data_IF_287841377379
#
_entry.id   IF_287841377379
#
_cell.length_a   1.000
_cell.length_b   1.000
_cell.length_c   1.000
_cell.angle_alpha   90.00
_cell.angle_beta   90.00
_cell.angle_gamma   90.00
#
_symmetry.space_group_name_H-M   'P 1'
#
loop_
_entity.id
_entity.type
_entity.pdbx_description
1 polymer ?
#
# COMPACT_ATOMS: atom_id res chain seq x y z
N UNK A 1 5.07 5.78 14.47
CA UNK A 1 5.84 6.10 16.08
C UNK A 1 4.80 5.96 17.14
N UNK A 2 5.19 5.50 17.99
CA UNK A 2 4.26 5.52 19.33
C UNK A 2 4.64 6.71 20.01
N UNK A 3 3.63 7.78 19.88
CA UNK A 3 3.68 8.64 20.31
C UNK A 3 2.93 8.62 21.91
N UNK A 4 3.67 8.93 22.95
CA UNK A 4 3.29 8.85 24.55
C UNK A 4 3.42 7.15 25.27
N UNK A 5 4.68 6.71 24.21
CA UNK A 5 4.56 5.47 25.08
C UNK A 5 5.48 4.97 26.65
N UNK A 6 5.19 4.82 27.23
CA UNK A 6 4.48 3.58 27.50
C UNK A 6 3.05 3.71 27.63
N UNK A 7 2.40 5.23 27.90
CA UNK A 7 0.99 5.70 28.47
C UNK A 7 0.27 5.09 27.40
N UNK A 8 -0.11 5.20 25.78
CA UNK A 8 -0.57 5.32 24.92
C UNK A 8 -0.20 3.86 24.03
N UNK A 9 -0.62 3.04 24.14
CA UNK A 9 -0.55 2.10 22.99
C UNK A 9 -1.20 2.07 21.36
N UNK A 10 -1.63 3.28 21.56
CA UNK A 10 -2.36 3.29 20.35
C UNK A 10 -1.10 3.69 18.93
N UNK A 11 -0.85 2.87 18.32
CA UNK A 11 0.04 3.11 16.72
C UNK A 11 -1.31 4.51 16.06
N UNK A 12 -0.59 5.04 16.43
CA UNK A 12 -0.99 6.79 15.97
C UNK A 12 -0.12 7.10 14.83
N UNK A 13 -0.14 6.58 13.86
CA UNK A 13 0.41 7.12 12.20
C UNK A 13 -0.30 8.07 12.04
N UNK A 14 0.04 9.44 12.53
CA UNK A 14 -0.90 10.21 11.86
C UNK A 14 0.28 10.52 10.16
N UNK A 15 -0.08 10.37 8.83
CA UNK A 15 -0.08 10.46 7.94
C UNK A 15 -0.21 11.92 7.05
N UNK A 16 -0.06 12.23 8.41
CA UNK A 16 0.33 14.00 7.98
C UNK A 16 1.30 14.57 6.77
N UNK A 17 2.58 13.94 7.73
CA UNK A 17 3.88 14.32 7.11
C UNK A 17 4.91 13.04 6.46
N UNK A 18 4.37 11.91 6.00
CA UNK A 18 4.76 11.01 5.69
C UNK A 18 4.41 11.14 3.91
N UNK A 19 3.71 12.03 3.46
CA UNK A 19 3.54 12.55 2.23
C UNK A 19 4.18 14.26 2.17
N UNK A 20 5.32 14.35 1.95
CA UNK A 20 5.96 14.72 1.02
C UNK A 20 5.14 16.11 -0.10
N UNK A 21 3.81 16.60 -0.01
CA UNK A 21 3.24 16.74 -0.65
C UNK A 21 3.81 17.70 -1.67
N UNK A 22 3.71 17.08 -2.83
CA UNK A 22 4.36 17.68 -3.94
C UNK A 22 4.07 19.67 -3.73
N UNK A 23 2.85 19.63 -3.54
CA UNK A 23 2.55 21.39 -2.96
C UNK A 23 3.05 21.76 -2.19
N UNK A 24 3.20 21.32 -0.78
CA UNK A 24 4.40 21.58 0.11
C UNK A 24 5.19 21.82 -0.14
N UNK A 25 5.97 21.00 -0.86
CA UNK A 25 7.60 21.09 -1.14
C UNK A 25 7.65 22.20 -2.41
N UNK A 26 6.40 22.32 -3.39
CA UNK A 26 6.40 23.35 -4.40
C UNK A 26 6.54 25.01 -3.84
N UNK A 27 5.79 24.85 -1.75
CA UNK A 27 5.52 26.39 -1.50
C UNK A 27 6.81 26.50 -0.78
N UNK A 28 7.25 25.49 -0.17
CA UNK A 28 8.50 25.93 0.36
C UNK A 28 9.80 26.52 -0.74
N UNK A 29 9.66 25.70 -1.45
CA UNK A 29 10.79 25.78 -2.54
C UNK A 29 10.49 27.69 -2.78
N UNK A 30 9.22 28.09 -3.19
CA UNK A 30 9.08 29.24 -3.81
C UNK A 30 8.86 30.14 -2.55
N UNK A 31 8.42 29.81 -1.63
CA UNK A 31 8.84 30.71 -0.26
C UNK A 31 10.38 30.82 -0.28
N UNK A 32 11.48 30.11 -0.33
CA UNK A 32 12.73 30.12 -0.15
C UNK A 32 13.09 31.19 -0.90
N UNK A 33 12.69 31.00 -2.27
CA UNK A 33 13.33 31.79 -3.30
C UNK A 33 12.57 33.36 -3.18
N UNK A 34 11.36 33.29 -2.78
CA UNK A 34 11.12 34.37 -2.10
C UNK A 34 11.81 35.74 -1.17
N UNK A 35 11.87 34.77 -0.02
CA UNK A 35 13.16 35.38 1.45
C UNK A 35 14.18 35.73 0.35
N UNK A 36 14.91 34.88 -0.34
CA UNK A 36 16.29 35.46 -0.80
C UNK A 36 15.87 36.54 -1.89
N UNK A 37 15.23 36.83 -2.61
CA UNK A 37 14.85 38.07 -3.81
C UNK A 37 14.40 39.31 -2.84
N UNK A 38 13.91 38.78 -1.73
CA UNK A 38 13.15 40.25 -0.67
C UNK A 38 14.23 39.71 0.58
N UNK A 39 15.24 40.31 0.99
CA UNK A 39 15.83 40.29 2.46
C UNK A 39 14.86 41.38 3.37
N UNK A 40 14.44 41.92 2.64
CA UNK A 40 13.70 42.84 3.76
C UNK A 40 12.34 42.80 3.99
N UNK A 41 11.55 41.20 3.58
CA UNK A 41 10.67 40.93 3.27
C UNK A 41 10.00 39.23 4.16
N UNK A 42 11.46 39.11 4.84
CA UNK A 42 11.43 37.10 5.13
C UNK A 42 10.70 36.82 6.75
N UNK A 43 10.45 37.61 7.34
CA UNK A 43 9.70 37.79 8.75
C UNK A 43 8.02 37.70 7.60
N UNK A 44 7.69 38.77 6.87
CA UNK A 44 6.39 38.49 6.66
C UNK A 44 6.28 37.66 5.88
N UNK A 45 7.19 36.87 4.66
CA UNK A 45 7.09 35.91 3.72
C UNK A 45 7.14 34.60 5.04
N UNK A 46 8.13 34.13 5.85
CA UNK A 46 7.66 33.29 6.57
C UNK A 46 6.29 33.10 7.05
N UNK A 47 5.98 34.07 7.95
CA UNK A 47 4.56 34.26 8.63
C UNK A 47 3.56 33.62 7.44
N UNK A 48 3.78 34.41 6.06
CA UNK A 48 2.35 33.93 5.23
C UNK A 48 2.68 32.63 4.42
N UNK A 49 3.72 32.09 4.32
CA UNK A 49 4.16 30.53 4.12
C UNK A 49 3.81 29.84 5.50
N UNK A 50 3.37 30.33 6.32
CA UNK A 50 3.36 29.27 7.72
C UNK A 50 1.64 29.37 8.23
N UNK A 51 1.19 30.33 7.60
CA UNK A 51 0.08 30.70 7.35
C UNK A 51 -0.72 29.79 6.30
N UNK A 52 -0.59 29.40 5.46
CA UNK A 52 -0.70 28.93 4.33
C UNK A 52 -0.54 27.69 4.02
N UNK A 53 0.51 27.20 5.27
CA UNK A 53 0.85 25.63 5.61
C UNK A 53 -0.31 25.10 6.63
N UNK A 54 -0.58 26.21 7.40
CA UNK A 54 -1.73 25.84 8.30
C UNK A 54 -2.89 25.95 8.10
N UNK A 55 -3.60 26.47 7.05
CA UNK A 55 -4.55 26.04 6.08
C UNK A 55 -4.81 25.47 5.29
N UNK A 56 -4.05 24.64 4.45
CA UNK A 56 -3.64 23.64 3.82
C UNK A 56 -3.72 22.38 4.64
N UNK A 57 -3.29 22.06 5.66
CA UNK A 57 -3.46 20.90 6.71
C UNK A 57 -4.90 21.26 7.32
N UNK A 58 -4.96 22.34 7.85
CA UNK A 58 -6.31 22.42 8.22
C UNK A 58 -7.44 21.96 7.36
N UNK A 59 -7.56 22.22 5.92
CA UNK A 59 -8.25 21.66 4.82
C UNK A 59 -8.45 20.66 4.49
N UNK A 60 -6.92 19.49 4.35
CA UNK A 60 -6.56 18.16 4.54
C UNK A 60 -7.40 17.39 5.20
N UNK A 61 -7.30 18.04 6.66
CA UNK A 61 -7.85 17.45 7.89
C UNK A 61 -9.48 17.05 8.19
N UNK A 62 -10.19 18.76 7.21
CA UNK A 62 -11.34 18.68 7.12
C UNK A 62 -11.77 17.57 6.17
N UNK A 63 -11.09 17.65 5.50
CA UNK A 63 -11.94 16.31 3.71
C UNK A 63 -11.45 15.35 4.29
N UNK A 64 -10.27 14.70 5.06
CA UNK A 64 -10.22 13.42 5.39
C UNK A 64 -11.07 13.27 6.51
N UNK A 65 -11.81 13.86 7.26
CA UNK A 65 -12.87 13.67 7.95
C UNK A 65 -14.17 13.24 7.09
N UNK A 66 -14.39 14.16 6.40
CA UNK A 66 -15.50 13.31 5.21
C UNK A 66 -15.26 12.62 4.92
N UNK A 67 -13.97 12.29 4.29
CA UNK A 67 -13.56 10.80 3.54
C UNK A 67 -14.13 9.76 4.10
N UNK A 68 -13.44 9.88 5.73
CA UNK A 68 -14.01 8.78 6.52
C UNK A 68 -15.22 8.76 7.20
N UNK A 69 -16.66 10.08 7.01
CA UNK A 69 -17.69 9.57 6.89
C UNK A 69 -18.39 9.14 6.26
N UNK A 70 -18.24 9.89 4.17
CA UNK A 70 -18.66 9.23 3.40
C UNK A 70 -18.11 7.32 3.44
N UNK A 71 -16.99 7.18 3.66
CA UNK A 71 -17.14 5.93 3.70
C UNK A 71 -17.80 5.08 4.83
N UNK A 72 -17.81 5.11 6.13
CA UNK A 72 -18.75 4.75 6.93
C UNK A 72 -20.62 4.50 6.45
N UNK A 73 -20.68 5.63 6.20
CA UNK A 73 -21.86 5.80 5.72
C UNK A 73 -21.98 4.53 4.52
N UNK A 74 -21.31 4.16 3.38
CA UNK A 74 -21.26 3.36 2.60
C UNK A 74 -21.27 2.22 2.88
N UNK A 75 -20.15 1.80 3.98
CA UNK A 75 -19.82 0.27 4.75
C UNK A 75 -21.30 0.43 5.66
N UNK A 76 -22.49 1.18 6.43
CA UNK A 76 -23.62 1.05 6.68
C UNK A 76 -24.46 0.33 6.01
N UNK A 77 -24.61 1.46 4.93
CA UNK A 77 -25.69 0.98 4.04
C UNK A 77 -25.60 -0.18 3.06
N UNK A 78 -24.17 -0.73 3.51
CA UNK A 78 -23.43 -2.47 2.61
C UNK A 78 -24.14 -3.55 3.98
N UNK A 79 -23.75 -2.94 4.79
CA UNK A 79 -24.05 -4.07 6.11
C UNK A 79 -22.45 -4.54 6.06
N UNK A 80 -21.41 -4.56 5.62
CA UNK A 80 -20.69 -5.29 5.89
C UNK A 80 -19.78 -4.80 7.02
N UNK A 81 -19.44 -5.89 7.41
CA UNK A 81 -18.23 -5.96 8.97
C UNK A 81 -16.37 -6.25 8.77
N UNK A 82 -16.52 -4.95 9.19
CA UNK A 82 -14.93 -4.67 8.89
C UNK A 82 -14.23 -4.64 9.73
N UNK A 83 -12.94 -5.79 9.74
CA UNK A 83 -12.40 -6.33 10.73
C UNK A 83 -11.03 -4.95 10.97
N UNK A 84 -10.80 -4.85 10.07
CA UNK A 84 -9.25 -3.90 10.35
C UNK A 84 -9.47 -2.54 9.06
N UNK A 85 -9.43 -1.23 8.96
CA UNK A 85 -9.33 -0.42 7.92
C UNK A 85 -8.47 0.61 8.37
N UNK A 86 -7.51 1.04 6.99
CA UNK A 86 -6.60 2.15 7.63
C UNK A 86 -7.11 3.21 6.02
N UNK A 87 -6.60 4.67 6.15
CA UNK A 87 -6.78 5.26 5.49
C UNK A 87 -5.43 6.00 5.03
N UNK A 88 -5.45 6.10 3.50
CA UNK A 88 -3.73 7.11 3.02
C UNK A 88 -4.18 7.81 2.16
N UNK A 89 -3.56 9.06 2.66
CA UNK A 89 -3.95 9.71 1.15
C UNK A 89 -3.20 9.80 -0.07
N UNK A 90 -4.09 9.76 -1.11
CA UNK A 90 -3.23 9.42 -2.49
C UNK A 90 -2.05 9.97 -3.03
N UNK A 91 -0.86 9.52 -3.37
CA UNK A 91 -0.25 10.31 -3.73
C UNK A 91 -0.32 11.11 -5.11
N UNK A 92 0.26 12.62 -4.80
CA UNK A 92 -0.04 13.37 -6.04
C UNK A 92 -1.50 14.19 -6.26
N UNK A 93 -2.32 13.44 -5.24
CA UNK A 93 -3.40 14.06 -5.33
C UNK A 93 -4.13 14.84 -3.75
N UNK A 94 -4.89 16.03 -3.73
CA UNK A 94 -4.94 16.70 -2.31
C UNK A 94 -6.22 16.48 -2.36
N UNK A 95 -7.27 15.68 -3.08
CA UNK A 95 -8.31 16.05 -2.58
C UNK A 95 -9.17 14.13 -2.77
N UNK A 96 -8.05 13.15 -2.71
CA UNK A 96 -8.25 11.81 -2.60
C UNK A 96 -7.71 11.35 -1.91
N UNK A 97 -8.60 10.06 -1.24
CA UNK A 97 -8.29 9.17 0.36
C UNK A 97 -8.44 7.80 -0.85
N UNK A 98 -7.03 7.03 -0.63
CA UNK A 98 -7.59 5.35 -0.81
C UNK A 98 -7.61 5.33 0.48
N UNK A 99 -8.98 4.25 0.90
CA UNK A 99 -8.83 3.30 2.08
C UNK A 99 -8.94 2.15 1.91
N UNK A 100 -8.39 1.24 3.10
CA UNK A 100 -7.70 -0.18 2.52
C UNK A 100 -8.38 -0.79 3.89
N UNK A 101 -9.50 -1.63 3.73
CA UNK A 101 -10.28 -2.41 4.97
C UNK A 101 -10.02 -3.95 4.16
N UNK A 102 -10.27 -4.83 5.94
CA UNK A 102 -9.99 -6.04 5.74
C UNK A 102 -11.84 -6.29 6.11
N UNK A 103 -12.52 -7.58 5.36
CA UNK A 103 -13.47 -8.20 5.94
C UNK A 103 -12.91 -9.60 6.56
N UNK A 104 -14.32 -10.22 6.55
CA UNK A 104 -13.52 -11.62 6.93
C UNK A 104 -13.25 -12.57 5.53
N UNK A 105 -14.07 -11.92 4.65
CA UNK A 105 -13.25 -12.43 2.95
C UNK A 105 -13.04 -11.90 2.24
N UNK A 106 -12.48 -10.52 2.53
CA UNK A 106 -11.62 -9.87 1.44
C UNK A 106 -10.76 -8.64 2.13
N UNK A 107 -9.58 -8.56 1.20
CA UNK A 107 -9.24 -6.85 1.36
C UNK A 107 -9.61 -6.07 -0.06
N UNK A 108 -10.02 -4.92 0.51
CA UNK A 108 -10.59 -4.35 -0.36
C UNK A 108 -9.69 -2.48 -0.37
N UNK A 109 -10.15 -1.87 -1.75
CA UNK A 109 -9.23 -0.76 -1.94
C UNK A 109 -10.61 -0.13 -2.34
N UNK A 110 -10.57 1.09 -1.24
CA UNK A 110 -11.68 2.17 -1.94
C UNK A 110 -11.10 3.47 -1.96
N UNK A 111 -11.86 3.96 -3.04
CA UNK A 111 -11.21 5.63 -3.45
C UNK A 111 -12.59 6.30 -2.97
N UNK A 112 -12.10 7.61 -1.51
CA UNK A 112 -13.30 8.87 -2.12
C UNK A 112 -12.64 10.06 -2.64
N UNK A 113 -13.22 11.07 -3.09
CA UNK A 113 -12.73 11.97 -3.68
C UNK A 113 -13.14 13.11 -3.00
N UNK A 114 -12.62 14.55 -2.98
CA UNK A 114 -13.35 15.60 -2.37
C UNK A 114 -14.54 15.97 -1.72
N UNK A 115 -15.24 15.53 -3.12
CA UNK A 115 -17.14 15.53 -3.22
C UNK A 115 -17.40 14.37 -2.31
N UNK A 116 -17.29 13.16 -1.40
CA UNK A 116 -17.37 12.08 -0.61
C UNK A 116 -17.68 10.91 -1.37
N UNK A 117 -17.65 11.15 -2.90
CA UNK A 117 -18.07 10.14 -3.31
C UNK A 117 -16.81 8.87 -3.69
N UNK A 118 -17.36 7.85 -2.87
CA UNK A 118 -17.04 6.18 -2.67
C UNK A 118 -17.15 5.74 -3.67
N UNK A 119 -15.58 4.57 -4.16
CA UNK A 119 -15.58 3.72 -5.47
C UNK A 119 -14.89 2.83 -4.95
N UNK A 120 -15.17 1.79 -5.16
CA UNK A 120 -14.66 0.44 -5.15
C UNK A 120 -13.51 0.17 -6.21
N UNK A 121 -12.27 0.30 -5.94
CA UNK A 121 -11.28 0.07 -7.00
C UNK A 121 -10.66 -0.69 -7.36
N UNK A 122 -10.65 -2.08 -6.25
CA UNK A 122 -10.28 -3.74 -6.57
C UNK A 122 -10.65 -4.02 -5.03
N UNK A 123 -10.69 -5.42 -5.39
CA UNK A 123 -10.94 -5.96 -4.12
C UNK A 123 -10.47 -7.61 -4.13
N UNK A 124 -9.73 -8.13 -3.37
CA UNK A 124 -9.03 -9.42 -3.53
C UNK A 124 -9.64 -10.32 -2.30
N UNK A 125 -10.00 -11.06 -2.65
CA UNK A 125 -10.23 -12.26 -1.76
C UNK A 125 -9.38 -13.30 -1.42
N UNK A 126 -10.26 -13.00 0.22
CA UNK A 126 -9.07 -13.66 1.71
C UNK A 126 -9.51 -15.19 1.27
N UNK A 127 -8.64 -16.26 0.64
CA UNK A 127 -8.85 -17.56 0.50
C UNK A 127 -8.54 -18.15 2.25
N UNK A 128 -8.94 -19.57 2.02
CA UNK A 128 -8.76 -20.24 3.12
C UNK A 128 -6.94 -20.14 3.41
N UNK A 129 -6.67 -20.44 4.13
CA UNK A 129 -5.18 -20.50 4.52
C UNK A 129 -4.75 -22.32 3.93
N UNK A 130 -3.97 -22.33 3.45
CA UNK A 130 -3.90 -23.88 3.15
C UNK A 130 -2.54 -24.23 3.89
N UNK A 131 -1.96 -25.77 4.42
CA UNK A 131 -0.74 -25.76 4.86
C UNK A 131 0.18 -25.39 4.77
N UNK A 132 0.42 -24.84 3.56
CA UNK A 132 1.76 -24.29 2.93
C UNK A 132 1.70 -22.71 3.23
N UNK A 133 0.81 -21.88 3.05
CA UNK A 133 0.62 -20.75 4.19
C UNK A 133 0.90 -20.96 4.77
N UNK A 134 0.30 -21.48 6.03
CA UNK A 134 0.33 -21.70 7.71
C UNK A 134 2.03 -21.53 7.62
N UNK A 135 2.99 -22.74 6.91
CA UNK A 135 4.48 -23.13 6.96
C UNK A 135 5.17 -21.61 7.07
N UNK A 136 4.41 -20.96 5.70
CA UNK A 136 5.37 -19.59 5.36
C UNK A 136 5.39 -19.02 6.25
N UNK A 137 4.77 -19.07 7.54
CA UNK A 137 4.35 -17.70 8.43
C UNK A 137 5.47 -18.24 9.52
N UNK A 138 6.16 -19.23 9.50
CA UNK A 138 7.09 -20.09 10.06
C UNK A 138 8.67 -18.80 9.57
N UNK A 139 8.61 -18.28 8.58
CA UNK A 139 9.94 -17.75 7.97
C UNK A 139 9.81 -16.39 8.74
N UNK A 140 11.34 -15.97 8.93
CA UNK A 140 11.67 -14.70 9.74
C UNK A 140 11.33 -13.69 9.02
N UNK A 141 11.64 -13.72 7.48
CA UNK A 141 11.08 -12.66 6.68
C UNK A 141 9.56 -11.87 6.76
N UNK A 142 9.00 -13.65 6.18
CA UNK A 142 7.10 -13.19 6.39
C UNK A 142 6.71 -12.43 8.28
N UNK A 143 7.52 -13.02 9.17
CA UNK A 143 6.94 -12.83 10.41
C UNK A 143 6.83 -11.33 10.42
N UNK A 144 8.66 -10.89 10.01
CA UNK A 144 8.59 -9.60 10.39
C UNK A 144 7.61 -8.63 9.32
N UNK A 145 7.51 -9.06 8.23
CA UNK A 145 6.52 -8.45 7.25
C UNK A 145 4.97 -8.32 8.08
N UNK A 146 4.71 -9.55 8.43
CA UNK A 146 2.93 -9.83 8.73
C UNK A 146 2.74 -8.66 10.13
N UNK A 147 3.95 -8.20 11.01
CA UNK A 147 4.03 -7.47 12.31
C UNK A 147 3.36 -6.40 11.71
N UNK A 148 3.41 -5.59 11.15
CA UNK A 148 3.75 -4.24 10.44
C UNK A 148 2.65 -4.14 9.21
N UNK A 149 2.57 -5.02 8.51
CA UNK A 149 1.26 -5.43 7.80
C UNK A 149 0.02 -6.12 7.99
N UNK A 150 -0.63 -5.27 8.42
CA UNK A 150 -2.33 -5.57 8.94
C UNK A 150 -3.03 -6.12 7.54
N UNK A 151 -2.95 -5.79 6.24
CA UNK A 151 -3.73 -5.87 4.96
C UNK A 151 -3.19 -6.95 3.89
N UNK A 152 -2.42 -7.58 4.89
CA UNK A 152 -1.63 -8.55 3.74
C UNK A 152 -2.57 -10.04 3.79
N UNK A 153 -1.37 -10.37 2.34
CA UNK A 153 -2.33 -11.66 1.98
C UNK A 153 -1.73 -12.98 1.16
N UNK A 154 -1.19 -14.05 1.53
CA UNK A 154 -0.47 -14.84 0.54
C UNK A 154 -1.16 -15.89 -0.70
N UNK A 155 -0.23 -15.67 -1.38
CA UNK A 155 -0.32 -16.11 -3.10
C UNK A 155 0.72 -17.44 -2.96
N UNK A 156 -0.15 -18.26 -3.68
CA UNK A 156 0.63 -19.52 -3.43
C UNK A 156 0.94 -19.76 -5.37
N UNK A 157 1.98 -20.50 -5.60
CA UNK A 157 2.49 -21.01 -6.67
C UNK A 157 3.11 -22.06 -7.01
N UNK A 158 2.65 -23.22 -7.91
CA UNK A 158 3.58 -24.22 -8.20
C UNK A 158 3.89 -24.37 -9.46
N UNK A 159 5.15 -24.90 -9.39
CA UNK A 159 5.76 -25.59 -10.81
C UNK A 159 5.53 -26.65 -11.52
N UNK A 160 5.68 -26.97 -12.54
CA UNK A 160 5.95 -28.75 -12.98
C UNK A 160 6.84 -29.51 -12.18
N UNK A 161 7.66 -29.26 -11.29
CA UNK A 161 9.17 -29.98 -11.16
C UNK A 161 8.18 -30.32 -9.57
N UNK A 162 7.10 -29.58 -9.16
CA UNK A 162 6.91 -29.61 -7.97
C UNK A 162 7.29 -28.85 -6.75
N UNK A 163 8.64 -28.05 -7.21
CA UNK A 163 8.56 -26.24 -6.35
C UNK A 163 7.49 -25.86 -6.28
N UNK A 164 7.37 -25.43 -5.09
CA UNK A 164 6.32 -24.42 -4.29
C UNK A 164 6.67 -23.30 -3.76
N UNK A 165 5.60 -22.20 -4.16
CA UNK A 165 6.09 -20.60 -3.77
C UNK A 165 5.49 -20.08 -2.94
N UNK A 166 5.11 -19.45 -1.43
CA UNK A 166 4.43 -18.80 -1.41
C UNK A 166 4.83 -17.36 -0.85
N UNK A 167 4.42 -16.54 -1.41
CA UNK A 167 4.44 -15.03 -1.46
C UNK A 167 3.46 -14.45 -0.73
N UNK A 168 3.76 -13.26 0.32
CA UNK A 168 2.92 -12.50 1.21
C UNK A 168 2.97 -11.18 0.66
N UNK A 169 2.01 -10.43 0.31
CA UNK A 169 2.14 -8.95 -0.14
C UNK A 169 1.14 -8.01 1.06
N UNK A 170 1.11 -6.79 0.83
CA UNK A 170 0.05 -6.23 1.66
C UNK A 170 -0.55 -5.34 0.18
N UNK A 171 -1.87 -5.29 0.46
CA UNK A 171 -3.07 -4.44 -0.66
C UNK A 171 -3.05 -3.54 -0.75
N UNK A 172 -1.96 -2.65 0.34
CA UNK A 172 -0.97 -1.27 -0.12
C UNK A 172 -0.44 -0.67 -0.95
N UNK A 173 0.19 -2.21 -1.18
CA UNK A 173 1.64 -2.00 -2.37
C UNK A 173 0.75 -2.95 -4.03
N UNK A 174 -0.18 -2.61 -3.82
CA UNK A 174 -1.03 -3.38 -5.10
C UNK A 174 -2.04 -2.20 -5.87
N UNK A 175 -1.80 -2.30 -6.67
CA UNK A 175 -2.72 -1.69 -7.79
C UNK A 175 -3.69 -2.53 -9.40
N UNK A 176 -5.08 -1.98 -9.34
CA UNK A 176 -5.98 -2.75 -10.57
C UNK A 176 -4.52 -2.42 -11.91
N UNK A 177 -4.62 -3.78 -12.87
CA UNK A 177 -4.09 -3.40 -14.23
C UNK A 177 -5.40 -2.66 -14.94
N UNK A 178 -4.83 -1.75 -15.73
CA UNK A 178 -5.60 -1.21 -16.73
C UNK A 178 -6.05 -2.54 -17.40
N UNK A 179 -7.12 -2.72 -17.78
CA UNK A 179 -7.40 -3.65 -18.92
C UNK A 179 -6.86 -2.60 -20.54
N UNK A 180 -7.19 -1.17 -20.64
CA UNK A 180 -6.89 -0.73 -21.65
C UNK A 180 -4.98 -0.28 -22.35
N UNK A 181 -4.12 -0.69 -21.10
CA UNK A 181 -2.76 -0.68 -22.04
C UNK A 181 -2.57 -1.71 -22.49
N UNK A 182 -2.56 -2.15 -23.79
CA UNK A 182 -2.59 -2.47 -23.91
C UNK A 182 -1.09 -2.84 -25.00
N UNK A 183 0.14 -2.95 -23.85
CA UNK A 183 1.08 -3.30 -24.01
C UNK A 183 2.16 -2.97 -25.65
N UNK A 184 1.57 -1.91 -26.53
CA UNK A 184 2.42 -1.90 -27.59
C UNK A 184 3.44 -0.42 -27.31
N UNK A 185 3.59 -0.53 -26.23
CA UNK A 185 4.82 1.06 -25.82
C UNK A 185 5.68 0.87 -24.76
N UNK A 186 5.26 0.10 -24.16
CA UNK A 186 5.96 -0.88 -23.04
C UNK A 186 6.96 -1.41 -23.29
N UNK A 187 8.24 -0.48 -23.46
CA UNK A 187 9.67 -1.26 -24.38
C UNK A 187 9.29 -2.72 -23.23
N UNK A 188 10.00 -3.84 -24.16
CA UNK A 188 10.02 -5.28 -23.65
C UNK A 188 11.07 -4.77 -21.81
N UNK A 189 10.30 -5.36 -20.91
CA UNK A 189 11.13 -5.41 -19.56
C UNK A 189 12.46 -6.22 -19.80
N UNK A 190 13.26 -5.19 -19.87
CA UNK A 190 14.81 -5.85 -19.89
C UNK A 190 15.21 -6.78 -19.30
N UNK A 191 14.98 -7.74 -20.29
CA UNK A 191 15.36 -9.59 -20.17
C UNK A 191 15.06 -9.98 -18.86
N UNK A 192 13.70 -10.42 -19.05
CA UNK A 192 13.47 -11.08 -17.70
C UNK A 192 14.21 -12.42 -17.04
N UNK A 193 15.58 -12.78 -17.87
CA UNK A 193 16.44 -13.84 -17.46
C UNK A 193 17.42 -13.70 -16.15
N UNK A 194 16.82 -12.87 -15.24
CA UNK A 194 17.17 -12.16 -13.14
C UNK A 194 15.93 -12.69 -12.83
N UNK A 195 15.13 -13.50 -13.45
CA UNK A 195 14.19 -14.48 -12.21
C UNK A 195 14.16 -15.64 -12.44
N UNK A 196 14.49 -16.37 -11.44
CA UNK A 196 14.84 -18.16 -11.51
C UNK A 196 13.96 -18.85 -12.30
N UNK A 197 12.84 -17.98 -13.33
CA UNK A 197 11.87 -18.49 -14.18
C UNK A 197 10.35 -18.41 -13.80
N UNK A 198 10.08 -17.84 -12.22
CA UNK A 198 8.71 -17.62 -12.11
C UNK A 198 8.15 -16.55 -12.30
N UNK A 199 6.93 -16.44 -12.86
CA UNK A 199 5.97 -15.57 -13.33
C UNK A 199 5.54 -14.14 -12.13
N UNK A 200 5.50 -12.97 -12.18
CA UNK A 200 5.59 -12.07 -11.35
C UNK A 200 4.03 -12.15 -10.66
N UNK A 201 4.09 -12.97 -9.85
CA UNK A 201 2.27 -13.08 -9.19
C UNK A 201 1.86 -12.37 -9.39
N UNK A 202 0.18 -12.92 -10.14
CA UNK A 202 -0.99 -11.94 -10.94
C UNK A 202 -1.80 -12.91 -9.86
N UNK A 203 -2.79 -12.20 -9.11
CA UNK A 203 -4.00 -12.54 -8.26
C UNK A 203 -5.13 -12.40 -9.36
N UNK A 204 -6.13 -13.21 -9.44
CA UNK A 204 -7.50 -12.51 -9.91
C UNK A 204 -8.25 -11.14 -8.77
N UNK A 205 -9.10 -10.58 -8.77
CA UNK A 205 -9.34 -9.57 -8.43
C UNK A 205 -11.03 -10.20 -8.00
N UNK A 206 -11.73 -9.48 -6.84
CA UNK A 206 -13.11 -10.29 -7.29
C UNK A 206 -13.76 -9.68 -8.23
N UNK A 207 -13.48 -8.54 -8.85
CA UNK A 207 -14.00 -7.72 -10.37
C UNK A 207 -13.73 -8.37 -11.63
N UNK A 208 -12.79 -9.67 -11.39
CA UNK A 208 -12.12 -10.59 -12.32
C UNK A 208 -10.68 -9.27 -13.03
N UNK A 209 -10.84 -7.95 -12.33
CA UNK A 209 -9.61 -7.25 -12.99
C UNK A 209 -8.23 -8.04 -12.19
N UNK A 210 -7.25 -7.97 -13.09
CA UNK A 210 -6.38 -8.66 -12.47
C UNK A 210 -5.58 -7.64 -11.14
N UNK A 211 -4.50 -7.91 -10.30
CA UNK A 211 -4.00 -6.83 -9.17
C UNK A 211 -2.55 -7.36 -9.84
N UNK A 212 -1.83 -6.38 -9.36
CA UNK A 212 -0.58 -6.59 -9.53
C UNK A 212 0.36 -5.70 -8.47
N UNK A 213 1.09 -6.43 -7.29
CA UNK A 213 2.15 -6.03 -6.20
C UNK A 213 3.32 -5.34 -6.65
N UNK A 214 3.78 -4.42 -5.83
CA UNK A 214 5.25 -4.08 -6.05
C UNK A 214 6.28 -4.77 -4.74
N UNK A 215 5.66 -5.20 -3.78
CA UNK A 215 6.46 -5.79 -3.11
C UNK A 215 6.20 -7.39 -2.42
N UNK A 216 6.75 -8.46 -1.98
CA UNK A 216 6.82 -9.49 -1.99
C UNK A 216 8.01 -10.36 -0.76
N UNK A 217 6.97 -11.05 0.09
CA UNK A 217 7.95 -11.78 1.37
C UNK A 217 7.52 -13.10 1.37
N UNK A 218 8.30 -13.93 1.35
CA UNK A 218 8.06 -15.29 1.24
C UNK A 218 9.13 -16.34 1.42
N UNK A 219 8.75 -17.71 0.57
CA UNK A 219 9.87 -18.89 0.32
C UNK A 219 9.55 -19.64 -0.59
N UNK A 220 10.73 -20.40 -0.98
CA UNK A 220 10.40 -21.43 -1.80
C UNK A 220 10.27 -22.96 -0.82
N UNK A 221 9.48 -23.76 -1.40
CA UNK A 221 9.10 -24.88 -0.83
C UNK A 221 9.66 -26.23 -1.66
N UNK A 222 10.13 -27.01 -1.15
CA UNK A 222 9.97 -28.43 -1.47
C UNK A 222 8.48 -29.25 -1.65
N UNK A 223 8.62 -30.16 -2.45
CA UNK A 223 6.75 -31.08 -2.25
C UNK A 223 6.75 -31.49 -1.10
N UNK A 224 7.89 -31.77 -0.17
CA UNK A 224 7.09 -31.94 1.33
C UNK A 224 6.68 -31.23 2.01
N UNK A 225 6.28 -29.60 1.62
CA UNK A 225 6.53 -28.18 2.70
C UNK A 225 7.59 -27.56 3.10
N UNK A 226 9.01 -28.86 2.86
CA UNK A 226 10.22 -28.10 3.92
C UNK A 226 10.50 -26.64 2.74
N UNK A 227 10.70 -25.53 3.91
CA UNK A 227 11.30 -24.26 3.39
C UNK A 227 12.93 -24.15 2.79
N UNK A 228 13.07 -24.33 1.24
CA UNK A 228 14.37 -23.79 1.35
C UNK A 228 14.93 -22.73 0.85
N UNK A 229 14.35 -21.84 0.52
CA UNK A 229 14.97 -20.41 0.49
C UNK A 229 13.44 -19.38 0.56
N UNK A 230 14.41 -18.24 2.01
CA UNK A 230 13.18 -17.14 1.90
C UNK A 230 13.77 -16.19 0.85
N UNK A 231 12.84 -15.41 0.79
CA UNK A 231 12.48 -14.59 -0.99
C UNK A 231 11.62 -12.74 -0.24
N UNK A 232 12.59 -12.13 -0.97
CA UNK A 232 12.17 -10.61 -1.21
C UNK A 232 11.94 -10.18 -2.16
N UNK A 233 11.03 -9.72 -2.80
CA UNK A 233 10.63 -9.27 -4.50
C UNK A 233 10.26 -7.55 -4.35
N UNK A 234 11.12 -7.01 -4.87
CA UNK A 234 10.67 -5.38 -4.79
C UNK A 234 11.06 -4.83 -6.71
N UNK A 235 9.18 -4.84 -7.02
CA UNK A 235 9.10 -5.17 -8.50
C UNK A 235 10.01 -6.02 -9.25
N UNK A 236 10.75 -6.06 -9.91
CA UNK A 236 11.43 -7.22 -10.87
C UNK A 236 12.40 -7.57 -10.23
N UNK A 237 13.04 -7.01 -9.01
CA UNK A 237 14.35 -7.21 -7.94
C UNK A 237 13.97 -8.49 -7.08
N UNK A 238 14.60 -9.61 -7.24
CA UNK A 238 14.51 -10.61 -6.52
C UNK A 238 15.71 -11.13 -5.25
N UNK A 239 15.37 -10.98 -4.49
CA UNK A 239 17.05 -11.57 -3.48
C UNK A 239 16.28 -12.88 -2.75
N UNK A 240 16.94 -13.87 -2.47
CA UNK A 240 17.29 -14.92 -1.62
C UNK A 240 17.87 -14.98 -0.77
N UNK A 241 17.51 -16.01 0.25
CA UNK A 241 18.41 -16.80 1.02
C UNK A 241 18.20 -18.03 1.46
N UNK A 242 19.15 -19.17 1.91
CA UNK A 242 19.07 -20.31 2.59
C UNK A 242 18.33 -20.44 3.72
N UNK A 243 17.03 -21.05 3.94
CA UNK A 243 16.65 -21.26 5.59
C UNK A 243 17.82 -22.18 6.01
N UNK A 244 18.31 -21.31 6.92
CA UNK A 244 19.20 -22.32 8.59
C UNK A 244 18.43 -22.95 9.17
#
# INVERSE_FOLDING_TARGET
MRVGWPLIDTLASVPLVAMGDPFVVVLLVASALAMWLRPSSQAWIAVVTLLVLAGLLCTKLVLRHRAATAYAETLQARGDQVVASTMEARWRYLLEWDIFDRTDHALRVWRVDGSGRVRLVFAHEIEREMPLTEASRALGTVQNFLRVHPFSFPVEQQRPNGLQRVLWSDIRYCWARSPDVSSSNEAPAPDASVTDGWPSPTTPGLSGVPIRCGIWFGGTFDREGRALLQIVQIGDVLQSRQVR
#
